data_IF_990983768643
#
_entry.id   IF_990983768643
#
_cell.length_a   1.000
_cell.length_b   1.000
_cell.length_c   1.000
_cell.angle_alpha   90.00
_cell.angle_beta   90.00
_cell.angle_gamma   90.00
#
_symmetry.space_group_name_H-M   'P 1'
#
loop_
_entity.id
_entity.type
_entity.pdbx_description
1 polymer ?
#
# COMPACT_ATOMS: atom_id res chain seq x y z
N UNK A 1 5.74 -20.24 -5.71
CA UNK A 1 4.25 -19.07 -5.21
C UNK A 1 4.85 -18.34 -6.68
N UNK A 2 5.62 -17.45 -6.21
CA UNK A 2 5.96 -16.09 -6.52
C UNK A 2 6.32 -16.18 -8.25
N UNK A 3 7.06 -16.92 -8.28
CA UNK A 3 7.49 -17.22 -10.15
C UNK A 3 5.72 -17.52 -10.86
N UNK A 4 5.38 -18.29 -10.42
CA UNK A 4 4.37 -18.93 -10.99
C UNK A 4 2.96 -17.89 -11.75
N UNK A 5 3.03 -17.01 -10.28
CA UNK A 5 1.66 -15.56 -10.24
C UNK A 5 2.18 -14.95 -11.06
N UNK A 6 4.14 -14.49 -11.09
CA UNK A 6 4.36 -13.79 -12.65
C UNK A 6 4.11 -14.31 -13.91
N UNK A 7 4.37 -15.41 -14.05
CA UNK A 7 4.36 -16.09 -14.79
C UNK A 7 3.45 -16.30 -15.74
N UNK A 8 2.36 -16.13 -14.73
CA UNK A 8 0.71 -16.46 -14.88
C UNK A 8 0.36 -14.80 -15.56
N UNK A 9 0.87 -13.91 -14.41
CA UNK A 9 0.38 -12.46 -15.17
C UNK A 9 0.72 -11.96 -16.76
N UNK A 10 2.37 -12.60 -17.54
CA UNK A 10 3.04 -12.68 -18.36
C UNK A 10 2.02 -13.13 -19.30
N UNK A 11 1.51 -14.40 -19.13
CA UNK A 11 0.62 -15.34 -20.30
C UNK A 11 -0.76 -14.67 -20.73
N UNK A 12 -1.36 -13.85 -19.17
CA UNK A 12 -2.70 -13.09 -19.34
C UNK A 12 -2.24 -11.70 -20.27
N UNK A 13 -1.04 -10.79 -20.05
CA UNK A 13 -0.57 -9.58 -20.48
C UNK A 13 -0.12 -10.27 -22.05
N UNK A 14 -0.06 -11.50 -22.44
CA UNK A 14 0.31 -11.67 -24.18
C UNK A 14 1.51 -11.43 -24.42
N UNK A 15 2.45 -11.49 -23.39
CA UNK A 15 4.09 -12.15 -23.42
C UNK A 15 4.63 -12.86 -22.96
N UNK A 16 4.34 -14.05 -22.66
CA UNK A 16 4.84 -15.00 -22.59
C UNK A 16 6.44 -15.06 -22.47
N UNK A 17 7.35 -14.94 -23.91
CA UNK A 17 8.12 -14.81 -24.27
C UNK A 17 9.17 -13.43 -23.18
N UNK A 18 8.53 -12.27 -22.26
CA UNK A 18 9.05 -11.63 -21.96
C UNK A 18 9.25 -11.80 -20.39
N UNK A 19 8.88 -13.51 -19.79
CA UNK A 19 9.15 -13.84 -18.64
C UNK A 19 10.41 -14.03 -18.43
N UNK A 20 11.22 -14.16 -17.64
CA UNK A 20 12.48 -14.81 -17.23
C UNK A 20 12.38 -15.07 -15.66
N UNK A 21 12.78 -16.38 -15.14
CA UNK A 21 12.68 -16.87 -14.29
C UNK A 21 13.78 -16.65 -13.09
N UNK A 22 14.67 -16.39 -13.59
CA UNK A 22 15.72 -15.55 -12.98
C UNK A 22 15.85 -13.88 -12.08
N UNK A 23 14.54 -13.08 -12.65
CA UNK A 23 14.15 -11.52 -12.35
C UNK A 23 13.60 -12.33 -10.79
N UNK A 24 12.73 -13.59 -10.77
CA UNK A 24 12.16 -13.64 -9.60
C UNK A 24 13.34 -14.60 -8.72
N UNK A 25 13.29 -13.82 -7.23
CA UNK A 25 13.89 -14.98 -6.38
C UNK A 25 13.95 -14.23 -5.05
N UNK A 26 14.87 -15.02 -4.38
CA UNK A 26 14.41 -15.02 -2.83
C UNK A 26 15.82 -14.62 -2.34
N UNK A 27 16.11 -12.77 -1.91
CA UNK A 27 17.00 -12.19 -1.63
C UNK A 27 17.51 -13.25 -0.15
N UNK A 28 17.19 -13.08 0.82
CA UNK A 28 17.34 -13.60 1.97
C UNK A 28 16.00 -13.49 2.98
N UNK A 29 16.14 -14.58 3.59
CA UNK A 29 14.60 -14.73 4.42
C UNK A 29 14.87 -14.16 5.70
N UNK A 30 16.16 -13.39 6.44
CA UNK A 30 16.31 -12.73 7.42
C UNK A 30 15.92 -11.36 6.81
N UNK A 31 15.53 -10.21 7.85
CA UNK A 31 15.00 -8.60 7.92
C UNK A 31 16.05 -8.39 7.23
N UNK A 32 17.44 -8.32 8.13
CA UNK A 32 18.72 -7.01 7.59
C UNK A 32 19.67 -8.05 6.60
N UNK A 33 19.93 -9.14 6.40
CA UNK A 33 20.42 -9.57 5.26
C UNK A 33 19.55 -9.81 3.86
N UNK A 34 17.91 -9.67 3.80
CA UNK A 34 17.43 -9.25 3.05
C UNK A 34 17.47 -7.77 2.67
N UNK A 35 17.41 -6.79 3.85
CA UNK A 35 18.16 -5.22 2.57
C UNK A 35 19.20 -5.25 2.45
N UNK A 36 20.48 -5.65 2.91
CA UNK A 36 21.66 -5.73 2.66
C UNK A 36 21.99 -6.27 0.88
N UNK A 37 21.04 -7.38 0.72
CA UNK A 37 21.22 -8.38 -0.57
C UNK A 37 19.75 -7.25 -1.23
N UNK A 38 19.17 -6.63 -0.98
CA UNK A 38 17.81 -6.30 -2.06
C UNK A 38 18.55 -4.38 -2.29
N UNK A 39 19.23 -4.03 -1.42
CA UNK A 39 20.19 -2.56 -1.25
C UNK A 39 21.58 -2.73 -2.44
N UNK A 40 22.47 -3.73 -2.15
CA UNK A 40 22.96 -4.48 -3.17
C UNK A 40 22.74 -4.46 -4.04
N UNK A 41 21.91 -5.06 -4.38
CA UNK A 41 21.13 -5.04 -5.78
C UNK A 41 20.93 -3.60 -6.36
N UNK A 42 20.19 -3.09 -5.67
CA UNK A 42 19.68 -1.68 -6.34
C UNK A 42 21.19 -0.30 -6.71
N UNK A 43 22.08 -0.57 -5.73
CA UNK A 43 23.76 -0.06 -6.09
C UNK A 43 23.82 -0.31 -7.50
N UNK A 44 24.81 -1.99 -7.64
CA UNK A 44 24.67 -2.81 -8.48
C UNK A 44 24.11 -2.01 -10.12
N UNK A 45 23.16 -2.94 -9.78
CA UNK A 45 21.97 -2.57 -10.79
C UNK A 45 21.37 -1.59 -11.10
N UNK A 46 21.32 -0.52 -10.38
CA UNK A 46 20.80 0.92 -10.50
C UNK A 46 19.18 1.20 -11.56
N UNK A 47 18.70 0.24 -11.02
CA UNK A 47 17.01 0.18 -11.66
C UNK A 47 16.78 1.64 -11.82
N UNK A 48 16.00 1.76 -13.13
CA UNK A 48 14.70 2.58 -13.09
C UNK A 48 14.21 3.30 -12.04
N UNK A 49 13.41 2.05 -11.49
CA UNK A 49 12.42 2.25 -10.51
C UNK A 49 12.26 1.05 -9.33
N UNK A 50 11.87 1.66 -8.16
CA UNK A 50 12.07 0.27 -6.99
C UNK A 50 10.26 0.43 -6.85
N UNK A 51 9.64 -0.74 -6.50
CA UNK A 51 8.38 -0.40 -6.28
C UNK A 51 8.27 -1.17 -4.76
N UNK A 52 7.49 -0.46 -3.96
CA UNK A 52 7.30 -1.20 -2.56
C UNK A 52 6.26 -0.83 -2.37
N UNK A 53 5.47 -2.22 -1.61
CA UNK A 53 4.26 -2.52 -1.36
C UNK A 53 3.94 -3.66 -0.59
N UNK A 54 3.35 -3.40 0.82
CA UNK A 54 3.18 -3.53 1.57
C UNK A 54 3.88 -3.22 2.87
N UNK A 55 4.37 -4.20 4.32
CA UNK A 55 4.59 -3.80 5.44
C UNK A 55 5.90 -4.19 5.34
N UNK A 56 7.11 -3.06 5.61
CA UNK A 56 8.42 -2.93 5.72
C UNK A 56 9.09 -2.56 6.75
N UNK A 57 8.67 -2.75 7.85
CA UNK A 57 9.26 -2.43 9.47
C UNK A 57 10.14 -1.27 9.40
N UNK A 58 11.55 -1.40 9.67
CA UNK A 58 12.50 -1.08 9.51
C UNK A 58 13.14 -0.75 8.47
N UNK A 59 13.19 -1.87 7.76
CA UNK A 59 13.42 -2.04 6.28
C UNK A 59 13.15 -1.00 5.43
N UNK A 60 11.90 -0.39 5.31
CA UNK A 60 11.05 0.66 4.52
C UNK A 60 11.88 1.65 4.22
N UNK A 61 13.25 2.34 5.12
CA UNK A 61 13.58 3.58 5.13
C UNK A 61 14.72 3.23 4.49
N UNK A 62 15.45 2.19 4.84
CA UNK A 62 16.62 1.58 4.40
C UNK A 62 16.91 1.34 2.93
N UNK A 63 15.77 0.89 2.31
CA UNK A 63 14.91 0.32 0.74
C UNK A 63 14.94 1.79 -0.05
N UNK A 64 14.37 2.28 0.78
CA UNK A 64 13.96 3.93 -0.23
C UNK A 64 14.93 4.75 -0.20
N UNK A 65 15.63 4.79 1.05
CA UNK A 65 16.88 5.68 0.95
C UNK A 65 17.92 5.18 -0.09
N UNK A 66 18.64 4.03 0.21
CA UNK A 66 19.43 3.57 -1.23
C UNK A 66 18.85 3.49 -2.35
N UNK A 67 17.29 3.14 -3.19
CA UNK A 67 17.19 2.97 -3.86
C UNK A 67 16.95 4.95 -4.61
N UNK A 68 16.62 5.94 -3.47
CA UNK A 68 16.92 7.35 -3.44
C UNK A 68 18.27 7.40 -4.28
N UNK A 69 19.40 7.09 -3.57
CA UNK A 69 20.55 7.54 -3.98
C UNK A 69 20.85 6.93 -5.04
N UNK A 70 20.64 6.00 -5.82
CA UNK A 70 21.28 5.47 -6.86
C UNK A 70 19.86 6.08 -8.02
N UNK A 71 19.48 7.02 -7.74
CA UNK A 71 18.76 7.95 -8.59
C UNK A 71 17.00 7.23 -9.39
N UNK A 72 16.78 6.38 -9.04
CA UNK A 72 15.45 5.37 -9.22
C UNK A 72 14.33 5.74 -8.84
N UNK A 73 13.37 5.71 -9.87
CA UNK A 73 12.00 6.41 -9.22
C UNK A 73 11.63 6.16 -8.06
N UNK A 74 10.85 6.44 -6.93
CA UNK A 74 10.57 5.40 -5.95
C UNK A 74 9.18 5.67 -5.83
N UNK A 75 8.19 4.01 -5.94
CA UNK A 75 6.82 3.98 -5.72
C UNK A 75 6.72 3.45 -4.31
N UNK A 76 5.83 3.55 -3.78
CA UNK A 76 5.68 3.31 -2.29
C UNK A 76 4.11 2.93 -2.00
N UNK A 77 3.66 2.09 -1.20
CA UNK A 77 2.20 1.77 -0.79
C UNK A 77 2.35 1.02 0.60
N UNK A 78 1.87 1.10 1.42
CA UNK A 78 1.81 1.01 2.50
C UNK A 78 0.28 1.02 3.77
N UNK A 79 0.17 0.17 4.31
CA UNK A 79 -1.04 0.96 5.27
C UNK A 79 -0.44 0.91 6.63
N UNK A 80 0.72 1.15 7.23
CA UNK A 80 1.45 0.64 8.43
C UNK A 80 1.83 2.33 8.81
N UNK A 81 0.55 2.78 9.85
CA UNK A 81 0.88 4.03 10.15
C UNK A 81 2.26 4.55 10.56
N UNK A 82 2.64 3.93 11.43
CA UNK A 82 4.61 3.75 11.53
C UNK A 82 5.40 3.78 10.43
N UNK A 83 5.10 3.49 9.49
CA UNK A 83 6.35 3.40 8.43
C UNK A 83 6.10 4.36 7.12
N UNK A 84 4.38 4.58 7.03
CA UNK A 84 4.37 5.86 6.18
C UNK A 84 5.29 7.09 5.87
N UNK A 85 5.70 7.62 7.37
CA UNK A 85 6.29 8.90 7.60
C UNK A 85 7.78 8.89 6.85
N UNK A 86 8.36 6.65 6.92
CA UNK A 86 9.66 7.01 6.01
C UNK A 86 9.54 7.03 4.49
N UNK A 87 8.41 6.17 3.78
CA UNK A 87 7.82 6.56 2.33
C UNK A 87 7.54 7.46 1.91
N UNK A 88 6.71 8.16 2.91
CA UNK A 88 6.93 9.72 2.23
C UNK A 88 7.61 10.51 2.07
N UNK A 89 8.26 10.52 2.72
CA UNK A 89 9.72 11.14 2.35
C UNK A 89 10.82 10.86 1.76
N UNK A 90 10.93 9.70 1.59
CA UNK A 90 12.14 9.09 0.79
C UNK A 90 11.58 8.67 -0.88
N UNK A 91 10.45 8.43 -1.19
CA UNK A 91 9.26 8.05 -2.11
C UNK A 91 8.95 9.11 -3.09
N UNK A 92 9.63 8.91 -4.37
CA UNK A 92 8.28 10.15 -4.98
C UNK A 92 6.49 10.14 -5.09
N UNK A 93 6.21 9.09 -4.96
CA UNK A 93 4.99 8.61 -5.04
C UNK A 93 4.80 7.03 -3.87
N UNK A 94 3.64 7.77 -2.69
CA UNK A 94 3.25 7.16 -1.66
C UNK A 94 1.78 6.74 -1.81
N UNK A 95 1.44 5.59 -1.91
CA UNK A 95 0.33 5.11 -1.87
C UNK A 95 -0.37 5.05 0.01
N UNK A 96 -1.11 5.67 0.20
CA UNK A 96 -1.49 5.97 2.05
C UNK A 96 -2.77 4.74 2.22
N UNK A 97 -2.65 3.70 3.32
CA UNK A 97 -3.54 3.52 4.07
C UNK A 97 -4.76 2.36 2.75
N UNK A 98 -5.98 2.95 2.26
CA UNK A 98 -6.72 2.01 1.37
C UNK A 98 -6.27 2.50 0.26
N UNK A 99 -5.57 3.80 0.01
CA UNK A 99 -4.83 3.71 -1.61
C UNK A 99 -4.21 2.47 -1.80
N UNK A 100 -3.49 1.71 -1.09
CA UNK A 100 -2.61 0.31 -1.37
C UNK A 100 -3.88 -0.39 -1.74
N UNK A 101 -4.99 -0.69 -1.29
CA UNK A 101 -6.04 -1.66 -1.61
C UNK A 101 -6.85 -1.00 -2.94
N UNK A 102 -6.72 0.21 -2.77
CA UNK A 102 -7.92 0.37 -3.91
C UNK A 102 -7.15 0.78 -5.06
N UNK A 103 -5.64 0.65 -5.48
CA UNK A 103 -4.84 0.88 -6.79
C UNK A 103 -4.89 -0.09 -7.20
N UNK A 104 -5.25 -1.41 -7.51
CA UNK A 104 -5.80 -2.35 -8.24
C UNK A 104 -6.92 -2.65 -8.74
N UNK A 105 -7.73 -2.20 -7.81
CA UNK A 105 -9.13 -2.32 -8.25
C UNK A 105 -9.41 -0.78 -9.39
N UNK A 106 -8.60 -0.05 -8.91
CA UNK A 106 -8.56 1.42 -9.97
C UNK A 106 -7.92 1.21 -11.68
N UNK A 107 -6.68 -0.31 -11.35
CA UNK A 107 -6.02 -0.14 -12.21
C UNK A 107 -7.09 -1.03 -13.90
N UNK A 108 -7.73 -2.11 -12.96
CA UNK A 108 -8.04 -3.40 -13.77
C UNK A 108 -9.48 -3.09 -14.14
N UNK A 109 -10.42 -1.61 -13.16
CA UNK A 109 -11.54 -1.09 -13.80
C UNK A 109 -12.18 -2.45 -13.64
N UNK A 110 -12.50 -3.44 -12.67
CA UNK A 110 -12.96 -3.89 -12.81
C UNK A 110 -14.00 -3.83 -11.70
N UNK A 111 -15.85 -3.60 -12.62
CA UNK A 111 -17.20 -3.00 -11.68
C UNK A 111 -17.36 -3.64 -10.41
N UNK A 112 -16.95 -5.28 -10.02
CA UNK A 112 -17.07 -5.94 -8.42
C UNK A 112 -16.31 -5.11 -7.61
N UNK A 113 -14.92 -4.62 -8.24
CA UNK A 113 -13.89 -3.83 -7.11
C UNK A 113 -14.16 -2.80 -7.17
N UNK A 114 -14.44 -1.68 -7.96
CA UNK A 114 -14.81 -0.56 -7.94
C UNK A 114 -16.58 -0.34 -7.33
N UNK A 115 -17.25 -1.47 -7.41
CA UNK A 115 -18.59 -1.35 -6.63
C UNK A 115 -18.76 -1.58 -5.28
N UNK A 116 -17.08 -2.14 -4.92
CA UNK A 116 -17.05 -2.48 -3.41
C UNK A 116 -16.28 -1.23 -2.54
N UNK A 117 -15.46 -0.27 -3.77
CA UNK A 117 -15.34 0.78 -2.59
C UNK A 117 -15.88 1.46 -2.84
N UNK A 118 -16.80 2.16 -3.81
CA UNK A 118 -18.05 3.22 -3.60
C UNK A 118 -19.20 2.78 -2.47
N UNK A 119 -19.21 1.31 -1.95
CA UNK A 119 -19.58 0.89 -1.10
C UNK A 119 -19.71 1.80 0.28
N UNK A 120 -18.16 1.07 0.14
CA UNK A 120 -17.00 1.14 1.47
C UNK A 120 -17.30 3.23 1.66
N UNK A 121 -16.59 3.52 0.37
CA UNK A 121 -16.76 4.97 0.91
C UNK A 121 -18.55 5.91 1.33
N UNK A 122 -19.42 5.08 0.00
CA UNK A 122 -20.79 5.80 1.18
C UNK A 122 -21.29 5.60 2.53
N UNK A 123 -20.67 4.42 3.11
CA UNK A 123 -20.89 3.68 4.20
C UNK A 123 -19.85 4.42 5.26
N UNK A 124 -18.60 5.06 5.16
CA UNK A 124 -17.94 5.97 6.10
C UNK A 124 -18.35 7.23 5.82
N UNK A 125 -18.78 7.83 5.02
CA UNK A 125 -19.83 9.17 4.80
C UNK A 125 -21.00 9.20 5.84
N UNK A 126 -21.60 7.96 5.62
CA UNK A 126 -22.76 8.22 6.42
C UNK A 126 -22.35 8.48 8.05
N UNK A 127 -21.36 6.97 8.39
CA UNK A 127 -20.87 7.22 9.65
C UNK A 127 -20.47 8.14 10.28
N UNK A 128 -19.36 8.73 9.25
CA UNK A 128 -18.64 10.57 9.64
C UNK A 128 -19.86 11.36 9.85
N UNK A 129 -21.18 11.58 9.12
CA UNK A 129 -22.19 12.12 9.05
C UNK A 129 -22.68 12.29 10.72
N UNK A 130 -23.07 10.97 10.86
CA UNK A 130 -23.86 10.60 11.76
C UNK A 130 -23.26 11.12 13.61
N UNK A 131 -21.40 10.44 13.12
CA UNK A 131 -20.71 11.37 14.14
C UNK A 131 -20.53 12.81 14.41
N UNK A 132 -20.29 13.24 13.34
CA UNK A 132 -20.61 14.81 13.70
C UNK A 132 -21.68 15.39 14.13
N UNK A 133 -23.13 14.68 13.67
CA UNK A 133 -24.47 15.03 14.12
C UNK A 133 -24.28 15.32 15.72
N UNK A 134 -23.86 13.67 16.34
CA UNK A 134 -24.05 13.17 17.24
C UNK A 134 -23.02 13.99 18.17
N UNK A 135 -21.69 14.45 17.54
CA UNK A 135 -21.17 15.25 18.37
C UNK A 135 -21.74 16.74 18.83
N UNK A 136 -22.76 17.32 17.84
CA UNK A 136 -22.83 18.35 17.72
C UNK A 136 -24.13 18.39 18.80
N UNK A 137 -24.88 17.56 18.34
CA UNK A 137 -25.96 17.75 19.62
C UNK A 137 -25.94 17.01 21.18
N UNK A 138 -25.21 16.68 21.50
CA UNK A 138 -23.92 16.50 23.00
C UNK A 138 -23.53 17.46 23.26
N UNK A 139 -22.69 18.23 22.60
CA UNK A 139 -22.51 19.70 23.03
C UNK A 139 -23.53 20.87 22.85
N UNK A 140 -24.33 20.54 22.27
CA UNK A 140 -25.43 21.61 23.16
C UNK A 140 -26.48 21.04 23.97
N UNK A 141 -25.81 19.62 24.39
CA UNK A 141 -27.23 19.90 25.80
C UNK A 141 -27.88 18.71 25.62
N UNK A 142 -28.25 18.12 24.58
CA UNK A 142 -29.07 17.18 23.98
C UNK A 142 -28.48 15.56 23.98
N UNK A 143 -27.75 15.05 24.98
CA UNK A 143 -27.40 13.86 25.35
C UNK A 143 -28.35 12.74 24.59
N UNK A 144 -29.50 12.84 24.53
CA UNK A 144 -30.67 11.66 24.52
C UNK A 144 -30.07 10.42 22.91
N UNK A 145 -29.45 11.32 21.97
CA UNK A 145 -28.69 10.45 21.32
C UNK A 145 -27.78 9.46 21.58
N UNK A 146 -26.88 10.08 23.14
CA UNK A 146 -25.49 9.57 23.51
C UNK A 146 -25.93 8.51 24.41
N UNK A 147 -26.89 8.87 24.85
CA UNK A 147 -28.22 7.39 26.03
C UNK A 147 -28.32 6.31 25.29
N UNK A 148 -28.50 6.43 24.26
CA UNK A 148 -28.89 5.26 23.17
C UNK A 148 -27.48 4.21 23.24
N UNK A 149 -26.89 5.00 23.30
CA UNK A 149 -25.22 3.88 22.68
C UNK A 149 -24.68 3.77 24.18
N UNK A 150 -25.41 4.03 25.84
CA UNK A 150 -25.08 3.53 26.90
C UNK A 150 -25.70 2.11 27.26
N UNK A 151 -26.68 2.13 26.49
CA UNK A 151 -27.22 0.55 27.01
C UNK A 151 -26.67 -0.59 26.20
N UNK A 152 -26.04 -0.78 25.72
CA UNK A 152 -25.01 -1.33 25.33
C UNK A 152 -23.40 -1.68 26.72
#
# INVERSE_FOLDING_TARGET
MSQEVVKQAYIEAGRPDSYNEDNIFLAATEQFPYVAAVGGTMVRERPAANVFMGVFFAESLLLAETGASTGAIQLAGTDSYTQLPFFITTCDYTLIGEELYAASAYLSREPLLLGTLRGQDVGKAFLILLLVLGTLLATLGYPQLAQLFKAF
#
